data_IF_622445043182
#
_entry.id   IF_622445043182
#
_cell.length_a   1.000
_cell.length_b   1.000
_cell.length_c   1.000
_cell.angle_alpha   90.00
_cell.angle_beta   90.00
_cell.angle_gamma   90.00
#
_symmetry.space_group_name_H-M   'P 1'
#
loop_
_entity.id
_entity.type
_entity.pdbx_description
1 polymer ?
#
# COMPACT_ATOMS: atom_id res chain seq x y z
N UNK A 1 -9.00 -20.83 0.87
CA UNK A 1 -8.13 -21.52 1.60
C UNK A 1 -8.31 -22.50 2.13
N UNK A 2 -8.01 -24.31 1.75
CA UNK A 2 -8.02 -25.53 2.08
C UNK A 2 -6.89 -25.63 3.38
N UNK A 3 -7.08 -25.26 4.83
CA UNK A 3 -6.46 -25.89 6.35
C UNK A 3 -6.07 -27.09 5.88
N UNK A 4 -6.79 -27.68 5.75
CA UNK A 4 -6.36 -29.24 5.45
C UNK A 4 -4.67 -29.42 4.90
N UNK A 5 -4.21 -28.30 4.08
CA UNK A 5 -3.12 -28.82 3.25
C UNK A 5 -1.84 -28.68 4.70
N UNK A 6 -2.02 -28.07 5.99
CA UNK A 6 -1.11 -27.92 6.78
C UNK A 6 -1.07 -29.15 7.48
N UNK A 7 -2.32 -30.07 7.44
CA UNK A 7 -2.35 -31.51 7.71
C UNK A 7 -2.03 -32.30 7.40
N UNK A 8 -1.82 -32.35 5.74
CA UNK A 8 -1.20 -33.44 5.32
C UNK A 8 -0.17 -33.04 5.24
N UNK A 9 0.23 -31.75 4.63
CA UNK A 9 2.16 -31.51 4.97
C UNK A 9 2.65 -32.01 6.41
N UNK A 10 2.16 -31.92 7.86
CA UNK A 10 2.42 -32.30 8.66
C UNK A 10 2.26 -34.29 8.91
N UNK A 11 1.96 -34.73 8.58
CA UNK A 11 1.31 -36.02 8.53
C UNK A 11 2.19 -36.81 7.04
N UNK A 12 2.74 -35.90 6.45
CA UNK A 12 4.02 -36.40 5.53
C UNK A 12 4.94 -36.09 5.53
N UNK A 13 5.73 -35.33 7.05
CA UNK A 13 6.73 -34.46 7.64
C UNK A 13 7.35 -34.01 6.35
N UNK A 14 6.31 -32.95 5.16
CA UNK A 14 7.36 -31.61 5.02
C UNK A 14 7.08 -30.30 5.68
N UNK A 15 8.20 -29.83 5.40
CA UNK A 15 8.50 -28.77 5.98
C UNK A 15 7.29 -27.80 5.11
N UNK A 16 6.91 -26.43 5.70
CA UNK A 16 6.14 -25.41 5.31
C UNK A 16 6.41 -24.00 5.25
N UNK A 17 6.75 -23.46 4.56
CA UNK A 17 7.03 -21.50 4.88
C UNK A 17 5.64 -21.19 3.99
N UNK A 18 5.15 -20.45 5.02
CA UNK A 18 3.67 -19.39 4.97
C UNK A 18 3.90 -17.69 4.90
N UNK A 19 4.12 -17.52 4.15
CA UNK A 19 4.09 -16.48 3.09
C UNK A 19 2.76 -15.35 3.29
N UNK A 20 2.90 -14.40 4.42
CA UNK A 20 1.55 -13.77 4.68
C UNK A 20 1.64 -12.32 3.95
N UNK A 21 0.50 -11.93 2.80
CA UNK A 21 0.39 -11.38 1.65
C UNK A 21 -0.85 -9.99 2.44
N UNK A 22 -1.71 -10.81 2.71
CA UNK A 22 -2.82 -9.85 3.09
C UNK A 22 -3.34 -10.88 4.43
N UNK A 23 -3.92 -10.02 5.25
CA UNK A 23 -4.83 -10.10 6.99
C UNK A 23 -5.60 -11.57 6.86
N UNK A 24 -5.89 -12.52 5.46
CA UNK A 24 -6.80 -13.67 5.41
C UNK A 24 -7.19 -14.02 6.59
N UNK A 25 -6.00 -14.70 7.55
CA UNK A 25 -5.49 -15.50 8.76
C UNK A 25 -6.18 -14.52 10.13
N UNK A 26 -6.12 -13.39 9.74
CA UNK A 26 -7.00 -12.52 10.72
C UNK A 26 -8.50 -12.14 10.77
N UNK A 27 -8.81 -12.01 9.46
CA UNK A 27 -10.03 -11.92 9.01
C UNK A 27 -11.22 -12.04 7.93
N UNK A 28 -11.30 -12.60 7.23
CA UNK A 28 -11.96 -12.71 5.69
C UNK A 28 -12.29 -11.63 5.18
N UNK A 29 -12.05 -10.61 5.94
CA UNK A 29 -12.59 -9.12 4.82
C UNK A 29 -10.58 -9.18 3.98
N UNK A 30 -9.87 -10.01 4.74
CA UNK A 30 -8.82 -10.09 4.00
C UNK A 30 -8.15 -8.54 4.11
N UNK A 31 -8.58 -7.24 4.33
CA UNK A 31 -8.11 -5.66 3.99
C UNK A 31 -8.23 -5.27 5.48
N UNK A 32 -8.72 -5.87 6.63
CA UNK A 32 -9.18 -5.73 7.94
C UNK A 32 -9.30 -3.82 7.65
N UNK A 33 -10.49 -3.54 6.91
CA UNK A 33 -11.11 -2.61 6.89
C UNK A 33 -12.64 -2.73 7.03
N UNK A 34 -13.17 -1.54 7.68
CA UNK A 34 -14.65 -1.84 8.03
C UNK A 34 -15.48 -0.32 7.42
N UNK A 35 -16.08 -0.69 6.14
CA UNK A 35 -17.38 0.02 5.26
C UNK A 35 -17.75 0.79 6.40
N UNK A 36 -18.80 1.15 7.51
CA UNK A 36 -19.32 1.84 7.94
C UNK A 36 -18.18 2.51 9.12
N UNK A 37 -16.97 2.04 9.26
CA UNK A 37 -16.25 3.27 10.49
C UNK A 37 -14.85 3.55 9.63
N UNK A 38 -14.73 2.64 8.60
CA UNK A 38 -13.57 2.79 7.65
C UNK A 38 -11.84 2.46 8.19
N UNK A 39 -12.47 2.10 9.95
CA UNK A 39 -11.01 1.82 10.40
C UNK A 39 -11.37 0.39 11.10
N UNK A 40 -10.42 -0.26 11.08
CA UNK A 40 -10.66 -1.76 11.65
C UNK A 40 -10.64 -2.00 13.12
N UNK A 41 -10.35 -1.72 14.05
CA UNK A 41 -9.87 -2.64 15.55
C UNK A 41 -9.71 -4.00 15.43
N UNK A 42 -8.64 -4.70 14.45
CA UNK A 42 -8.87 -5.96 14.31
C UNK A 42 -8.41 -6.53 15.95
N UNK A 43 -8.01 -5.94 16.70
CA UNK A 43 -7.81 -6.61 18.15
C UNK A 43 -8.63 -6.70 19.04
N UNK A 44 -10.05 -6.20 18.54
CA UNK A 44 -11.39 -6.39 19.22
C UNK A 44 -12.04 -7.24 18.52
N UNK A 45 -11.92 -8.67 19.28
CA UNK A 45 -12.93 -9.70 19.03
C UNK A 45 -14.53 -9.46 19.39
N UNK A 46 -15.00 -8.71 19.97
CA UNK A 46 -16.25 -8.61 20.00
C UNK A 46 -16.96 -7.30 19.00
N UNK A 47 -15.92 -6.21 18.59
CA UNK A 47 -16.54 -5.60 17.11
C UNK A 47 -16.43 -6.27 16.00
N UNK A 48 -15.67 -7.36 15.79
CA UNK A 48 -15.37 -8.22 14.99
C UNK A 48 -16.71 -9.20 14.56
N UNK A 49 -17.38 -9.77 15.54
CA UNK A 49 -18.80 -10.50 15.69
C UNK A 49 -20.20 -9.59 14.82
N UNK A 50 -19.81 -9.05 15.33
CA UNK A 50 -21.00 -7.68 14.71
C UNK A 50 -20.36 -7.37 12.98
N UNK A 51 -19.07 -6.86 12.79
CA UNK A 51 -18.58 -6.63 11.66
C UNK A 51 -19.09 -7.64 10.79
N UNK A 52 -18.79 -9.34 10.86
CA UNK A 52 -18.64 -10.29 10.27
C UNK A 52 -20.17 -10.78 10.05
N UNK A 53 -20.78 -10.46 11.11
CA UNK A 53 -22.78 -10.81 10.49
C UNK A 53 -22.89 -10.06 9.45
N UNK A 54 -22.69 -8.68 9.63
CA UNK A 54 -23.18 -8.09 9.23
C UNK A 54 -23.04 -8.03 7.35
N UNK A 55 -21.15 -8.24 7.55
CA UNK A 55 -20.17 -8.39 6.10
C UNK A 55 -20.61 -9.48 5.07
N UNK A 56 -21.02 -10.35 5.88
CA UNK A 56 -21.10 -12.30 5.22
C UNK A 56 -22.15 -12.91 5.77
N UNK A 57 -22.45 -12.62 6.48
CA UNK A 57 -24.38 -13.27 7.07
C UNK A 57 -23.02 -14.21 7.76
N UNK A 58 -21.83 -14.18 8.61
CA UNK A 58 -21.32 -15.73 9.35
C UNK A 58 -21.76 -14.91 10.87
N UNK A 59 -22.03 -16.21 11.62
CA UNK A 59 -21.76 -16.20 13.17
C UNK A 59 -21.11 -15.22 14.05
N UNK A 60 -21.47 -14.58 14.60
CA UNK A 60 -20.96 -13.59 15.64
C UNK A 60 -20.03 -14.26 16.25
N UNK A 61 -19.65 -15.61 16.54
CA UNK A 61 -18.43 -16.54 17.04
C UNK A 61 -17.67 -16.89 15.91
N UNK A 62 -17.93 -16.23 14.86
CA UNK A 62 -16.95 -16.62 13.46
C UNK A 62 -15.57 -16.14 13.93
N UNK A 63 -15.23 -15.19 13.52
CA UNK A 63 -13.86 -14.98 14.12
C UNK A 63 -12.91 -15.35 15.33
N UNK A 64 -12.93 -15.70 16.54
CA UNK A 64 -12.77 -16.14 17.62
C UNK A 64 -12.12 -18.21 17.22
N UNK A 65 -13.06 -18.79 16.45
CA UNK A 65 -12.94 -19.83 15.86
C UNK A 65 -12.04 -19.71 14.48
N UNK A 66 -12.21 -19.11 13.58
CA UNK A 66 -11.30 -18.57 12.59
C UNK A 66 -9.97 -18.67 12.73
N UNK A 67 -9.68 -17.45 13.95
CA UNK A 67 -8.30 -17.47 14.25
C UNK A 67 -8.00 -18.31 15.33
N UNK A 68 -8.08 -19.15 15.69
CA UNK A 68 -8.12 -20.35 16.97
C UNK A 68 -7.25 -21.15 15.37
N UNK A 69 -8.41 -21.56 14.11
CA UNK A 69 -7.98 -22.58 13.74
C UNK A 69 -6.45 -22.49 12.66
N UNK A 70 -6.66 -21.14 12.82
CA UNK A 70 -5.13 -20.47 11.91
C UNK A 70 -4.29 -20.45 12.76
N UNK A 71 -4.38 -20.13 13.87
CA UNK A 71 -3.25 -20.22 15.17
C UNK A 71 -2.79 -21.47 14.98
N UNK A 72 -3.32 -22.78 15.27
CA UNK A 72 -3.40 -24.06 15.19
C UNK A 72 -2.25 -24.45 14.38
N UNK A 73 -2.47 -23.93 13.08
CA UNK A 73 -1.84 -24.23 11.99
C UNK A 73 -0.87 -23.51 11.78
N UNK A 74 -0.82 -22.22 11.94
CA UNK A 74 0.32 -21.37 11.95
C UNK A 74 1.49 -21.83 13.02
N UNK A 75 1.23 -22.65 13.83
CA UNK A 75 2.27 -22.96 14.72
C UNK A 75 2.92 -24.21 13.99
N UNK A 76 1.95 -25.29 13.15
CA UNK A 76 3.12 -25.93 12.61
C UNK A 76 4.02 -25.85 11.85
N UNK A 77 3.94 -24.31 10.80
CA UNK A 77 4.72 -24.15 10.10
C UNK A 77 6.37 -23.87 10.02
N UNK A 78 7.19 -23.84 9.91
CA UNK A 78 8.49 -23.91 9.47
C UNK A 78 9.30 -22.34 10.15
N UNK A 79 8.28 -21.88 8.95
CA UNK A 79 8.52 -20.37 8.60
C UNK A 79 7.83 -19.33 7.90
N UNK A 80 7.32 -18.47 8.99
CA UNK A 80 6.24 -17.46 8.90
C UNK A 80 6.75 -16.08 7.97
N UNK A 81 6.55 -16.10 6.82
CA UNK A 81 7.17 -14.42 6.34
C UNK A 81 6.32 -13.24 5.76
N UNK A 82 6.70 -12.33 6.47
CA UNK A 82 5.60 -11.23 6.22
C UNK A 82 6.55 -9.81 5.12
N UNK A 83 6.03 -9.27 4.15
CA UNK A 83 7.09 -8.41 3.57
C UNK A 83 6.90 -6.66 4.11
N UNK A 84 6.56 -6.78 5.47
CA UNK A 84 7.36 -5.59 6.54
C UNK A 84 6.51 -5.92 7.89
N UNK A 85 7.34 -4.51 8.49
CA UNK A 85 7.43 -4.58 10.12
C UNK A 85 6.03 -4.27 10.55
N UNK A 86 5.29 -3.12 9.97
CA UNK A 86 4.43 -2.93 10.27
C UNK A 86 3.31 -4.18 10.34
N UNK A 87 3.02 -5.28 8.50
CA UNK A 87 2.07 -6.23 8.97
C UNK A 87 3.01 -7.08 10.22
N UNK A 88 4.06 -7.74 10.56
CA UNK A 88 4.59 -8.22 11.11
C UNK A 88 3.63 -8.29 12.50
N UNK A 89 3.79 -6.54 13.28
CA UNK A 89 3.23 -6.31 14.56
C UNK A 89 1.50 -6.38 14.29
N UNK A 90 1.27 -6.04 13.40
CA UNK A 90 -0.39 -6.57 13.06
C UNK A 90 -0.53 -8.05 13.48
N UNK A 91 0.09 -8.54 13.29
CA UNK A 91 -0.11 -10.10 13.32
C UNK A 91 0.24 -10.46 14.83
N UNK A 92 1.62 -10.23 15.18
CA UNK A 92 2.09 -10.51 16.83
C UNK A 92 1.00 -10.07 17.59
N UNK A 93 0.21 -9.02 17.34
CA UNK A 93 -1.24 -8.17 18.06
C UNK A 93 -1.95 -9.25 17.90
N UNK A 94 -2.14 -10.71 17.12
CA UNK A 94 -3.21 -11.11 16.80
C UNK A 94 -2.88 -12.85 17.64
N UNK A 95 -1.85 -12.78 16.94
CA UNK A 95 -0.74 -14.31 17.58
C UNK A 95 0.67 -13.99 18.28
N UNK A 96 0.45 -13.50 19.69
CA UNK A 96 1.79 -13.13 20.24
C UNK A 96 2.43 -13.95 20.23
N UNK A 97 2.56 -15.12 20.35
CA UNK A 97 3.96 -16.20 20.21
C UNK A 97 4.48 -16.74 18.74
N UNK A 98 3.82 -16.18 18.14
CA UNK A 98 4.64 -16.32 16.45
C UNK A 98 5.69 -16.60 15.86
N UNK A 99 6.74 -17.19 15.87
CA UNK A 99 7.84 -16.39 15.14
C UNK A 99 8.01 -16.16 13.67
N UNK A 100 8.08 -14.54 13.46
CA UNK A 100 7.21 -14.00 11.74
C UNK A 100 8.38 -13.33 11.36
N UNK A 101 9.60 -13.57 10.26
CA UNK A 101 10.61 -12.98 9.69
C UNK A 101 9.68 -11.85 8.92
N UNK A 102 10.46 -11.07 8.28
CA UNK A 102 10.45 -10.12 7.46
C UNK A 102 11.53 -9.65 6.44
N UNK A 103 10.40 -10.25 5.00
CA UNK A 103 11.35 -10.21 3.99
C UNK A 103 10.63 -9.00 3.00
N UNK A 104 11.20 -8.04 2.94
CA UNK A 104 10.72 -6.67 2.06
C UNK A 104 10.92 -7.49 0.53
N UNK A 105 9.89 -6.92 0.02
CA UNK A 105 9.50 -7.22 -1.68
C UNK A 105 10.89 -6.39 -1.90
N UNK A 106 11.23 -6.86 -3.05
CA UNK A 106 12.20 -6.77 -4.31
C UNK A 106 11.51 -5.70 -5.29
N UNK A 107 11.96 -5.03 -6.34
CA UNK A 107 11.39 -3.83 -7.46
C UNK A 107 12.80 -3.45 -8.25
N UNK A 108 12.36 -4.14 -9.04
CA UNK A 108 13.51 -3.78 -10.16
C UNK A 108 12.90 -2.49 -10.82
N UNK A 109 14.47 -1.63 -11.34
CA UNK A 109 14.53 -0.39 -11.77
C UNK A 109 14.08 -0.84 -13.32
N UNK A 110 12.69 0.78 -13.56
CA UNK A 110 12.15 0.46 -14.86
C UNK A 110 13.87 0.87 -15.60
N UNK A 111 14.23 0.14 -16.89
CA UNK A 111 14.88 0.66 -17.55
C UNK A 111 14.55 1.87 -18.46
N UNK A 112 15.69 2.68 -18.27
CA UNK A 112 14.86 3.84 -19.14
C UNK A 112 14.34 5.42 -17.77
N UNK A 113 15.93 6.28 -17.67
CA UNK A 113 15.61 7.11 -16.99
C UNK A 113 14.09 7.93 -18.05
N UNK A 114 13.77 8.58 -17.51
CA UNK A 114 12.31 9.62 -17.70
C UNK A 114 13.76 10.94 -18.28
N UNK A 115 13.67 10.91 -19.67
CA UNK A 115 14.79 11.87 -20.18
C UNK A 115 13.93 13.34 -19.79
N UNK A 116 14.65 14.07 -18.86
CA UNK A 116 14.18 14.91 -18.51
C UNK A 116 14.81 16.30 -18.93
N UNK A 117 15.31 16.39 -20.06
CA UNK A 117 16.48 17.25 -20.63
C UNK A 117 15.52 17.64 -22.31
N UNK A 118 14.35 17.52 -22.12
CA UNK A 118 13.38 18.26 -22.78
C UNK A 118 13.21 19.78 -22.69
N UNK A 119 14.35 21.50 -22.93
CA UNK A 119 14.17 22.28 -22.62
C UNK A 119 12.73 22.93 -22.58
N UNK A 120 11.67 22.43 -23.79
CA UNK A 120 10.54 23.29 -24.26
C UNK A 120 9.53 22.68 -23.27
N UNK A 121 9.36 21.76 -22.64
CA UNK A 121 8.53 21.38 -21.81
C UNK A 121 7.65 22.95 -21.21
N UNK A 122 6.88 23.47 -21.71
CA UNK A 122 5.92 24.53 -21.23
C UNK A 122 5.80 23.80 -19.30
N UNK A 123 6.32 24.92 -18.52
CA UNK A 123 6.16 24.40 -17.06
C UNK A 123 4.54 24.83 -16.89
N UNK A 124 3.94 23.80 -16.51
CA UNK A 124 2.28 24.18 -15.95
C UNK A 124 2.45 24.84 -15.45
N UNK A 125 1.13 26.25 -15.12
CA UNK A 125 1.22 26.89 -14.33
C UNK A 125 0.29 26.44 -13.24
N UNK A 126 0.25 24.60 -13.22
CA UNK A 126 -0.90 24.02 -11.80
C UNK A 126 0.06 22.95 -11.88
N UNK A 127 -0.09 22.96 -10.09
CA UNK A 127 0.61 21.53 -9.52
C UNK A 127 -0.51 20.61 -9.88
N UNK A 128 -0.02 19.22 -10.34
CA UNK A 128 -0.50 18.43 -10.70
C UNK A 128 -0.34 17.18 -9.72
N UNK A 129 -1.35 16.45 -9.01
CA UNK A 129 -1.40 15.88 -8.23
C UNK A 129 -1.86 14.68 -8.72
N UNK A 130 -1.39 13.33 -8.41
CA UNK A 130 -2.15 12.02 -8.78
C UNK A 130 -2.17 10.93 -7.73
N UNK A 131 -3.51 10.21 -8.67
CA UNK A 131 -3.75 8.97 -7.52
C UNK A 131 -3.24 7.96 -9.06
N UNK A 132 -2.81 6.57 -8.49
CA UNK A 132 -1.90 5.57 -8.87
C UNK A 132 -2.63 4.50 -9.10
N UNK A 133 -3.22 3.68 -9.85
CA UNK A 133 -3.75 1.54 -9.66
C UNK A 133 -4.93 1.68 -9.76
N UNK A 134 -6.04 1.19 -9.07
CA UNK A 134 -7.08 0.62 -8.98
C UNK A 134 -7.42 1.66 -7.85
N UNK A 135 -8.64 2.35 -7.95
CA UNK A 135 -8.76 2.94 -6.28
C UNK A 135 -10.04 2.53 -6.03
N UNK A 136 -10.48 1.80 -4.95
CA UNK A 136 -11.14 1.36 -4.37
C UNK A 136 -11.75 2.28 -3.15
N UNK A 137 -12.87 1.92 -2.35
CA UNK A 137 -13.03 2.65 -1.38
C UNK A 137 -11.92 2.41 0.46
N UNK A 138 -11.41 1.08 0.13
CA UNK A 138 -10.46 0.96 1.38
C UNK A 138 -9.00 1.80 0.35
N UNK A 139 -9.22 2.28 -0.94
CA UNK A 139 -7.80 2.79 -1.04
C UNK A 139 -7.91 4.46 -1.24
N UNK A 140 -9.42 4.81 -0.91
CA UNK A 140 -9.31 5.80 -0.74
C UNK A 140 -10.17 6.80 -1.71
N UNK A 141 -10.94 5.85 -2.27
CA UNK A 141 -12.21 6.32 -3.59
C UNK A 141 -12.49 8.11 -3.00
N UNK A 142 -13.00 7.76 -1.67
CA UNK A 142 -12.99 8.99 -0.90
C UNK A 142 -12.83 9.94 -1.70
N UNK A 143 -11.19 10.25 -0.92
CA UNK A 143 -10.81 11.50 -1.23
C UNK A 143 -10.60 11.94 -2.45
N UNK A 144 -9.95 10.85 -3.34
CA UNK A 144 -10.20 10.78 -4.65
C UNK A 144 -11.10 11.72 -5.23
N UNK A 145 -12.69 11.52 -5.20
CA UNK A 145 -13.81 11.95 -5.82
C UNK A 145 -13.92 13.48 -4.74
N UNK A 146 -13.52 13.83 -3.51
CA UNK A 146 -13.61 14.87 -2.66
C UNK A 146 -12.65 15.57 -2.90
N UNK A 147 -11.40 15.40 -3.60
CA UNK A 147 -10.39 16.14 -3.61
C UNK A 147 -10.73 17.13 -5.23
N UNK A 148 -11.03 16.28 -5.96
CA UNK A 148 -11.52 16.61 -7.54
C UNK A 148 -13.00 17.31 -7.49
N UNK A 149 -13.77 17.57 -6.56
CA UNK A 149 -14.32 18.69 -6.23
C UNK A 149 -13.56 19.60 -5.69
N UNK A 150 -12.80 19.40 -4.77
CA UNK A 150 -12.30 21.05 -3.75
C UNK A 150 -11.39 21.75 -5.21
N UNK A 151 -10.96 20.85 -5.60
CA UNK A 151 -9.92 22.02 -6.47
C UNK A 151 -10.01 22.60 -8.04
N UNK A 152 -11.58 22.71 -8.31
CA UNK A 152 -12.28 23.52 -8.78
C UNK A 152 -11.99 24.78 -8.59
N UNK A 153 -11.55 25.37 -9.68
CA UNK A 153 -10.90 27.04 -9.53
C UNK A 153 -9.77 27.19 -8.93
N UNK A 154 -9.14 26.01 -8.30
CA UNK A 154 -7.68 26.32 -7.97
C UNK A 154 -6.59 26.03 -8.89
N UNK A 155 -5.22 26.41 -8.91
CA UNK A 155 -4.42 26.28 -9.62
C UNK A 155 -3.47 24.39 -9.51
N UNK A 156 -4.93 23.77 -8.97
CA UNK A 156 -3.97 22.33 -8.21
C UNK A 156 -5.30 21.36 -9.65
N UNK A 157 -4.21 20.73 -9.95
CA UNK A 157 -4.95 19.25 -10.81
C UNK A 157 -5.10 18.12 -10.19
N UNK A 158 -6.15 17.33 -10.40
CA UNK A 158 -5.86 16.02 -9.89
C UNK A 158 -5.76 15.07 -10.81
N UNK A 159 -5.03 14.08 -10.97
CA UNK A 159 -4.69 12.90 -12.30
C UNK A 159 -5.28 11.64 -11.43
N UNK A 160 -5.44 11.03 -12.43
CA UNK A 160 -6.15 9.58 -12.35
C UNK A 160 -5.37 8.17 -13.37
N UNK A 161 -4.80 7.93 -12.90
CA UNK A 161 -3.63 6.87 -13.53
C UNK A 161 -4.23 5.58 -12.76
N UNK A 162 -5.25 5.01 -13.80
CA UNK A 162 -5.64 3.38 -13.70
C UNK A 162 -6.86 3.76 -13.69
N UNK A 163 -8.27 3.05 -12.43
CA UNK A 163 -9.05 2.66 -12.47
C UNK A 163 -9.59 3.40 -11.39
N UNK A 164 -11.29 3.22 -11.30
CA UNK A 164 -12.04 2.99 -10.02
C UNK A 164 -13.21 2.75 -9.84
N UNK A 165 -13.87 2.04 -8.61
CA UNK A 165 -15.10 1.65 -8.47
C UNK A 165 -16.27 2.32 -9.39
N UNK A 166 -15.91 3.46 -9.00
CA UNK A 166 -16.82 4.68 -9.15
C UNK A 166 -16.39 5.14 -10.80
N UNK A 167 -17.48 4.67 -11.56
CA UNK A 167 -17.29 5.08 -13.13
C UNK A 167 -17.68 6.53 -13.90
N UNK A 168 -18.03 7.07 -12.45
CA UNK A 168 -18.20 8.48 -12.81
C UNK A 168 -16.85 9.44 -12.83
N UNK A 169 -16.10 8.84 -12.11
CA UNK A 169 -14.25 9.15 -11.94
C UNK A 169 -13.43 8.47 -12.92
N UNK A 170 -14.45 8.15 -14.42
CA UNK A 170 -13.18 7.72 -15.40
C UNK A 170 -13.75 8.56 -16.44
N UNK A 171 -13.68 9.48 -16.17
CA UNK A 171 -14.00 11.19 -16.82
C UNK A 171 -13.59 12.17 -16.78
N UNK A 172 -13.07 13.16 -17.44
CA UNK A 172 -12.07 14.28 -17.23
C UNK A 172 -13.27 15.24 -17.23
N UNK A 173 -12.62 15.84 -15.93
CA UNK A 173 -13.68 17.34 -15.22
C UNK A 173 -12.70 18.46 -15.07
N UNK A 174 -13.53 19.29 -14.76
CA UNK A 174 -12.14 20.78 -14.50
C UNK A 174 -11.45 20.44 -13.59
N UNK A 175 -10.44 20.21 -13.78
CA UNK A 175 -9.05 19.89 -12.62
C UNK A 175 -8.75 18.53 -12.47
N UNK A 176 -9.50 17.63 -13.20
CA UNK A 176 -8.97 16.45 -13.06
C UNK A 176 -9.37 16.01 -14.32
N UNK A 177 -8.06 15.05 -14.73
CA UNK A 177 -7.30 13.94 -15.77
C UNK A 177 -7.51 12.47 -15.62
N UNK A 178 -8.24 11.81 -16.05
CA UNK A 178 -8.61 10.87 -16.03
C UNK A 178 -7.95 9.86 -17.38
N UNK A 179 -6.42 9.46 -16.97
CA UNK A 179 -5.41 8.53 -18.21
C UNK A 179 -6.10 7.16 -18.42
N UNK A 180 -6.82 6.48 -17.72
CA UNK A 180 -7.20 5.01 -17.62
C UNK A 180 -6.35 3.78 -17.50
N UNK A 181 -5.97 2.82 -17.30
CA UNK A 181 -5.64 1.84 -17.22
C UNK A 181 -3.62 2.12 -18.15
N UNK A 182 -2.75 2.16 -17.43
CA UNK A 182 -1.51 1.92 -17.56
C UNK A 182 -0.50 0.58 -17.95
N UNK A 183 0.41 0.70 -18.60
CA UNK A 183 1.29 -0.36 -18.59
C UNK A 183 2.20 0.07 -17.59
N UNK A 184 2.63 -0.89 -16.69
CA UNK A 184 3.67 -0.45 -15.21
C UNK A 184 4.86 -0.11 -15.56
N UNK A 185 5.71 -0.93 -16.68
CA UNK A 185 7.08 -0.15 -16.97
C UNK A 185 6.89 1.63 -17.64
N UNK A 186 5.38 1.95 -18.12
CA UNK A 186 5.41 3.61 -18.90
C UNK A 186 4.99 4.56 -17.55
N UNK A 187 4.56 3.80 -16.46
CA UNK A 187 3.68 4.98 -15.33
C UNK A 187 5.33 6.03 -15.20
N UNK A 188 6.47 5.73 -14.91
CA UNK A 188 7.32 6.75 -14.36
C UNK A 188 7.42 7.82 -15.68
N UNK A 189 7.35 7.44 -16.95
CA UNK A 189 7.22 8.61 -18.29
C UNK A 189 5.63 8.92 -18.43
N UNK A 190 4.53 8.65 -18.24
CA UNK A 190 3.57 9.08 -18.17
C UNK A 190 3.00 9.98 -16.89
N UNK A 191 3.73 9.87 -15.88
CA UNK A 191 3.77 11.05 -14.44
C UNK A 191 4.84 11.82 -15.03
N UNK A 192 5.76 11.71 -15.61
CA UNK A 192 6.78 12.95 -16.32
C UNK A 192 6.39 13.69 -17.41
N UNK A 193 5.57 13.14 -17.97
CA UNK A 193 4.81 13.79 -19.52
C UNK A 193 4.00 14.61 -18.91
N UNK A 194 3.14 14.17 -17.63
CA UNK A 194 1.51 15.44 -16.88
C UNK A 194 2.59 16.04 -15.78
N UNK A 195 3.55 16.10 -15.58
CA UNK A 195 4.45 17.14 -14.79
C UNK A 195 3.81 16.99 -13.17
N UNK A 196 3.47 15.52 -13.09
CA UNK A 196 2.54 15.16 -11.22
C UNK A 196 4.15 15.62 -10.32
N UNK A 197 3.49 15.93 -9.60
CA UNK A 197 4.74 16.12 -8.73
C UNK A 197 4.57 15.75 -7.55
N UNK A 198 2.69 15.23 -7.12
CA UNK A 198 2.95 14.01 -5.78
C UNK A 198 1.81 13.43 -5.90
N UNK A 199 2.34 12.21 -5.40
CA UNK A 199 1.27 11.14 -5.86
C UNK A 199 0.68 10.72 -4.08
N UNK A 200 -0.63 10.65 -4.30
CA UNK A 200 -1.90 10.62 -3.31
C UNK A 200 -1.67 8.81 -2.82
N UNK A 201 -1.52 8.46 -1.90
CA UNK A 201 -1.60 7.36 -1.46
C UNK A 201 -2.19 7.26 -0.19
N UNK A 202 -3.79 7.61 -0.34
CA UNK A 202 -4.51 7.86 0.85
C UNK A 202 -5.42 6.14 0.94
N UNK A 203 -4.51 5.30 1.56
CA UNK A 203 -5.41 3.78 1.64
C UNK A 203 -5.88 3.85 2.91
N UNK A 204 -6.80 3.46 3.43
CA UNK A 204 -7.60 3.31 4.35
C UNK A 204 -8.26 2.08 5.22
N UNK A 205 -6.85 1.14 4.79
CA UNK A 205 -6.73 -0.14 5.20
C UNK A 205 -4.41 -0.24 5.59
N UNK A 206 -4.32 -1.13 6.12
CA UNK A 206 -2.70 -1.35 6.28
C UNK A 206 -2.26 -2.08 5.55
N UNK A 207 -2.31 -1.58 3.88
CA UNK A 207 -1.51 -2.55 2.89
C UNK A 207 -0.54 -3.18 3.52
N UNK A 208 0.00 -4.32 3.18
CA UNK A 208 0.98 -5.26 3.73
C UNK A 208 2.70 -4.97 3.42
N UNK A 209 2.32 -4.04 2.09
CA UNK A 209 3.68 -3.47 1.40
C UNK A 209 3.36 -2.39 0.59
N UNK A 210 2.45 -2.13 -0.38
CA UNK A 210 2.27 -1.35 -1.64
C UNK A 210 3.45 -1.32 -2.51
N UNK A 211 2.98 -2.04 -3.78
CA UNK A 211 3.87 -1.28 -5.54
C UNK A 211 3.79 -0.37 -5.91
N UNK A 212 2.20 0.48 -5.21
CA UNK A 212 2.32 1.96 -5.80
C UNK A 212 3.35 3.02 -5.36
N UNK A 213 3.47 2.57 -4.29
CA UNK A 213 4.80 3.05 -3.26
C UNK A 213 6.11 3.12 -3.90
N UNK A 214 6.55 1.89 -4.40
CA UNK A 214 7.67 1.65 -5.30
C UNK A 214 7.24 2.26 -6.79
N UNK A 215 6.68 2.24 -7.32
CA UNK A 215 6.37 2.65 -8.71
C UNK A 215 6.36 4.34 -8.36
N UNK A 216 5.81 5.48 -7.36
CA UNK A 216 6.06 6.20 -7.12
C UNK A 216 7.44 6.87 -7.15
N UNK A 217 8.08 6.03 -6.25
CA UNK A 217 9.11 6.27 -5.63
C UNK A 217 10.52 6.21 -6.93
N UNK A 218 10.64 5.17 -7.96
CA UNK A 218 11.02 4.96 -8.96
C UNK A 218 10.81 6.47 -9.70
N UNK A 219 9.35 6.47 -10.09
CA UNK A 219 9.19 7.88 -11.11
C UNK A 219 10.07 9.40 -10.16
N UNK A 220 10.86 8.80 -9.09
CA UNK A 220 11.23 10.29 -8.20
C UNK A 220 10.24 11.32 -7.64
N UNK A 221 8.44 10.54 -7.37
CA UNK A 221 8.11 11.44 -6.87
C UNK A 221 7.40 11.23 -5.26
N UNK A 222 7.42 12.32 -4.72
CA UNK A 222 7.17 12.12 -3.44
C UNK A 222 6.02 11.79 -2.94
N UNK A 223 4.98 11.52 -1.82
CA UNK A 223 4.24 10.79 -1.67
C UNK A 223 3.49 11.25 -0.45
N UNK A 224 1.99 11.86 -0.36
CA UNK A 224 1.33 11.76 0.90
C UNK A 224 0.77 10.55 1.20
N UNK A 225 0.69 9.93 2.53
CA UNK A 225 -0.03 9.25 3.00
C UNK A 225 -0.47 9.13 4.63
N UNK A 226 -1.44 8.65 4.85
CA UNK A 226 -1.74 8.75 6.14
C UNK A 226 -0.97 7.32 6.49
N UNK A 227 -0.96 7.71 8.62
CA UNK A 227 -0.39 7.14 9.07
C UNK A 227 -0.83 5.60 9.76
N UNK A 228 -0.61 4.43 8.41
CA UNK A 228 -0.97 3.24 8.52
C UNK A 228 -0.08 2.76 7.19
N UNK A 229 -0.05 1.40 8.29
CA UNK A 229 0.39 -0.44 7.59
C UNK A 229 1.75 0.49 6.61
N UNK A 230 2.02 -0.64 5.95
CA UNK A 230 3.85 -0.43 5.20
C UNK A 230 4.07 0.64 4.25
N UNK A 231 2.99 1.11 3.73
CA UNK A 231 3.48 2.92 3.40
C UNK A 231 3.91 3.03 4.09
N UNK A 232 2.78 3.91 5.42
CA UNK A 232 3.27 4.70 6.39
C UNK A 232 4.84 4.62 6.75
N UNK A 233 5.00 3.25 7.29
CA UNK A 233 6.45 2.86 8.01
C UNK A 233 7.75 2.80 6.76
N UNK A 234 7.27 2.69 5.43
CA UNK A 234 8.48 3.07 4.48
C UNK A 234 8.93 4.36 3.98
N UNK A 235 7.58 5.19 3.90
CA UNK A 235 7.68 6.59 3.99
C UNK A 235 8.64 7.02 5.17
N UNK A 236 7.98 6.93 6.49
CA UNK A 236 8.38 7.47 7.70
C UNK A 236 10.27 6.83 7.71
N UNK A 237 10.61 5.80 7.66
CA UNK A 237 11.94 5.33 7.67
C UNK A 237 12.73 5.57 6.72
N UNK A 238 12.40 6.37 5.63
CA UNK A 238 13.12 6.54 4.55
C UNK A 238 12.78 8.31 4.03
N UNK A 239 11.79 8.94 5.06
CA UNK A 239 11.61 10.41 4.65
C UNK A 239 11.25 10.79 3.64
N UNK A 240 10.40 9.80 2.46
CA UNK A 240 10.27 10.52 1.66
C UNK A 240 8.87 11.02 0.36
N UNK A 241 8.07 11.39 1.83
CA UNK A 241 7.02 11.73 1.82
C UNK A 241 6.28 12.31 3.02
N UNK A 242 4.86 12.74 3.49
CA UNK A 242 3.98 13.27 4.07
C UNK A 242 3.34 12.53 4.51
N UNK A 243 2.82 11.97 5.94
CA UNK A 243 2.29 11.38 6.92
C UNK A 243 1.25 12.40 7.32
N UNK A 244 -0.34 11.98 7.30
CA UNK A 244 -1.18 12.39 8.05
C UNK A 244 -1.62 11.54 9.03
N UNK A 245 -2.39 11.55 9.95
CA UNK A 245 -3.06 10.92 10.74
C UNK A 245 -3.86 10.44 10.05
N UNK A 246 -4.43 9.34 10.30
CA UNK A 246 -6.02 8.44 9.93
C UNK A 246 -7.20 9.36 9.85
N UNK A 247 -7.42 10.00 11.17
CA UNK A 247 -8.51 10.65 10.89
C UNK A 247 -8.26 11.83 10.58
N UNK A 248 -7.36 12.73 9.77
CA UNK A 248 -7.44 13.68 8.87
C UNK A 248 -8.59 13.90 8.04
N UNK A 249 -9.12 15.22 7.86
CA UNK A 249 -10.26 15.12 7.51
C UNK A 249 -9.56 15.80 6.08
N UNK A 250 -10.66 15.77 5.05
CA UNK A 250 -10.56 16.59 3.64
C UNK A 250 -9.55 17.96 3.16
N UNK A 251 -10.32 18.93 4.57
CA UNK A 251 -9.78 20.30 4.78
C UNK A 251 -8.21 20.15 5.38
N UNK A 252 -7.68 19.09 5.68
CA UNK A 252 -6.31 18.67 6.44
C UNK A 252 -5.36 18.42 5.35
N UNK A 253 -5.96 17.05 4.21
CA UNK A 253 -5.13 16.77 3.41
C UNK A 253 -5.07 18.01 2.06
N UNK A 254 -5.76 18.96 1.83
CA UNK A 254 -6.26 19.91 1.12
C UNK A 254 -4.89 21.13 1.42
N UNK A 255 -4.74 21.53 2.94
CA UNK A 255 -4.06 22.14 3.49
C UNK A 255 -2.50 21.65 3.13
N UNK A 256 -2.27 20.35 3.13
CA UNK A 256 -0.69 19.74 3.42
C UNK A 256 -0.55 19.96 2.17
N UNK A 257 -1.39 19.40 0.83
CA UNK A 257 -0.83 20.04 -0.86
C UNK A 257 -0.37 21.48 -0.57
N UNK A 258 -1.65 22.10 0.00
CA UNK A 258 -1.33 23.75 -0.26
C UNK A 258 0.18 24.09 0.16
N UNK A 259 0.31 23.70 1.51
CA UNK A 259 1.86 23.73 2.09
C UNK A 259 2.71 23.14 1.13
N UNK A 260 3.29 21.89 0.65
CA UNK A 260 3.95 21.26 -0.40
C UNK A 260 4.20 22.19 -1.34
N UNK A 261 3.19 22.72 -1.81
CA UNK A 261 3.17 23.17 -3.18
C UNK A 261 4.17 25.03 -2.68
N UNK A 262 3.46 24.84 -1.81
CA UNK A 262 4.82 26.63 -1.44
C UNK A 262 6.25 26.61 -0.60
N UNK A 263 6.24 25.31 -0.31
CA UNK A 263 7.55 24.78 0.07
C UNK A 263 8.37 23.92 -1.09
N UNK A 264 9.29 24.83 -1.63
CA UNK A 264 10.15 23.91 -2.75
C UNK A 264 11.04 23.19 -2.42
N UNK A 265 12.09 24.05 -1.28
CA UNK A 265 13.10 23.51 -0.66
C UNK A 265 13.00 21.94 0.38
N UNK A 266 11.61 22.23 1.05
CA UNK A 266 11.28 20.64 1.48
C UNK A 266 11.12 19.82 0.38
N UNK A 267 10.52 20.18 -0.69
CA UNK A 267 9.80 19.13 -1.76
C UNK A 267 11.55 18.56 -2.65
N UNK A 268 12.29 19.61 -3.00
CA UNK A 268 13.61 18.97 -3.16
C UNK A 268 14.15 17.66 -2.54
N UNK A 269 14.26 18.35 -0.88
CA UNK A 269 14.96 17.72 -0.07
C UNK A 269 14.19 15.80 -0.05
N UNK A 270 12.79 15.77 -0.03
CA UNK A 270 12.09 14.37 -0.24
C UNK A 270 12.62 13.89 -1.61
N UNK A 271 12.84 14.86 -2.81
CA UNK A 271 13.73 13.57 -3.85
C UNK A 271 14.59 13.52 -4.17
N UNK A 272 15.63 14.14 -2.76
CA UNK A 272 17.00 13.97 -2.71
C UNK A 272 16.88 12.13 -2.17
N UNK A 273 15.81 12.51 -1.18
CA UNK A 273 16.00 11.27 -0.53
C UNK A 273 15.71 9.98 -0.76
N UNK A 274 15.09 10.10 -2.12
CA UNK A 274 13.84 9.22 -2.75
C UNK A 274 15.15 8.64 -3.41
N UNK A 275 15.73 9.53 -4.40
CA UNK A 275 17.31 9.14 -4.98
C UNK A 275 18.04 8.61 -4.30
N UNK A 276 18.52 8.87 -3.45
CA UNK A 276 18.91 8.31 -2.29
C UNK A 276 18.87 6.83 -2.03
N UNK A 277 17.70 6.92 -1.36
CA UNK A 277 17.11 5.18 -1.59
C UNK A 277 16.92 4.39 -2.59
N UNK A 278 16.86 5.07 -3.97
CA UNK A 278 16.76 4.45 -4.99
C UNK A 278 18.26 3.52 -5.99
N UNK A 279 19.43 4.31 -4.73
CA UNK A 279 20.94 3.62 -5.04
C UNK A 279 20.92 2.43 -4.67
N UNK A 280 19.99 1.81 -3.19
CA UNK A 280 20.02 1.14 -2.48
C UNK A 280 18.85 0.15 -2.80
N UNK A 281 18.15 0.55 -2.97
CA UNK A 281 16.42 -0.47 -3.30
C UNK A 281 17.20 -1.70 -3.67
N UNK A 282 16.35 -2.47 -2.75
CA UNK A 282 16.06 -4.14 -3.03
C UNK A 282 15.71 -4.65 -4.21
N UNK A 283 16.48 -5.35 -5.22
CA UNK A 283 16.06 -5.86 -6.23
C UNK A 283 14.98 -7.11 -6.09
N UNK A 284 14.26 -7.31 -7.35
CA UNK A 284 13.25 -8.80 -7.25
C UNK A 284 14.61 -9.75 -7.03
N UNK A 285 16.03 -9.51 -7.48
CA UNK A 285 16.66 -10.71 -7.21
C UNK A 285 17.48 -10.73 -5.96
N UNK A 286 17.51 -9.87 -5.28
CA UNK A 286 17.58 -9.63 -3.31
C UNK A 286 17.02 -10.62 -3.07
N UNK A 287 15.33 -10.24 -3.29
CA UNK A 287 14.58 -10.63 -2.13
C UNK A 287 14.10 -12.62 -2.90
N UNK A 288 14.29 -12.78 -4.27
CA UNK A 288 14.86 -14.34 -4.44
C UNK A 288 16.23 -14.73 -3.86
N UNK A 289 17.02 -13.90 -3.77
CA UNK A 289 18.20 -14.75 -2.89
C UNK A 289 18.02 -15.33 -1.49
N UNK A 290 17.42 -14.23 -1.02
CA UNK A 290 16.78 -14.13 0.54
C UNK A 290 15.60 -15.76 0.45
N UNK A 291 14.61 -15.72 -0.10
CA UNK A 291 13.82 -16.36 -0.31
C UNK A 291 14.47 -17.96 -0.15
N UNK A 292 15.67 -17.90 -1.41
CA UNK A 292 16.14 -19.40 -1.64
C UNK A 292 17.15 -19.54 -0.22
N UNK A 293 17.64 -18.79 0.43
CA UNK A 293 18.55 -19.32 1.71
C UNK A 293 17.71 -19.56 2.57
N UNK A 294 16.53 -18.75 2.78
CA UNK A 294 15.23 -19.56 3.85
C UNK A 294 15.05 -21.13 3.36
N UNK A 295 14.19 -21.40 1.94
CA UNK A 295 14.25 -22.27 1.36
C UNK A 295 15.54 -23.05 1.71
N UNK A 296 16.60 -23.33 1.30
CA UNK A 296 17.89 -24.04 1.71
C UNK A 296 17.89 -24.40 3.32
N UNK A 297 18.06 -23.64 4.00
CA UNK A 297 17.68 -23.54 5.42
C UNK A 297 16.95 -24.92 5.77
N UNK A 298 15.62 -25.27 5.64
CA UNK A 298 15.41 -26.29 5.03
C UNK A 298 15.29 -27.71 4.90
N UNK A 299 16.57 -27.57 4.34
CA UNK A 299 16.72 -29.19 3.27
C UNK A 299 17.50 -30.07 4.36
N UNK A 300 18.31 -29.10 4.90
CA UNK A 300 19.73 -29.28 6.05
C UNK A 300 19.22 -29.87 7.00
N UNK A 301 17.88 -29.96 7.78
CA UNK A 301 17.04 -30.68 8.64
C UNK A 301 16.69 -31.46 8.25
#
# INVERSE_FOLDING_TARGET
MYLDIFKVAKERSIPVIYTLHDFYSICPSVKLFNKETFLCNYANTAGCGSCIAKTFNLNINFIPLWRKEFYENLKTVKKIIVPSYSTKNIFLNTYKDLTIEVVEHGYDKINGKPNNDNPDKKKNKKFNIAFIGYITEEKGLKYLEELTEKVKGTDINVHLFGQTTNKKCNKNKKNYVYHGKYIQQDLPNLLLENDIKLICLLSMWPETYSYTLSESLISEIPVISFDLGAIAERVKKADVGWILPINSTLDDIFKLISTIKSAPQEYKQKVERIRHLLKNMKSLKDMGNEYTEIYLSLIHI
#
